data_IF_481268324607
#
_entry.id   IF_481268324607
#
_cell.length_a   1.000
_cell.length_b   1.000
_cell.length_c   1.000
_cell.angle_alpha   90.00
_cell.angle_beta   90.00
_cell.angle_gamma   90.00
#
_symmetry.space_group_name_H-M   'P 1'
#
loop_
_entity.id
_entity.type
_entity.pdbx_description
1 polymer ?
#
# COMPACT_ATOMS: atom_id res chain seq x y z
N UNK A 1 18.07 13.15 2.78
CA UNK A 1 17.79 12.15 2.36
C UNK A 1 16.23 12.03 1.23
N UNK A 2 16.53 11.15 0.32
CA UNK A 2 16.08 11.31 -0.89
C UNK A 2 14.20 10.99 -0.68
N UNK A 3 13.35 11.70 -1.48
CA UNK A 3 12.11 11.08 -0.97
C UNK A 3 11.59 9.79 -1.46
N UNK A 4 11.71 9.41 -2.43
CA UNK A 4 11.77 8.03 -3.13
C UNK A 4 12.45 7.12 -2.15
N UNK A 5 13.65 7.27 -1.92
CA UNK A 5 14.22 6.16 -1.02
C UNK A 5 13.57 6.16 0.32
N UNK A 6 12.98 7.36 1.15
CA UNK A 6 12.38 7.18 2.35
C UNK A 6 10.95 6.02 1.81
N UNK A 7 10.48 6.19 0.69
CA UNK A 7 8.81 5.21 0.32
C UNK A 7 9.37 3.67 -0.01
N UNK A 8 10.87 3.35 -0.02
CA UNK A 8 11.10 2.11 -0.31
C UNK A 8 11.60 1.89 0.49
N UNK A 9 12.45 2.24 1.87
CA UNK A 9 12.96 1.86 2.91
C UNK A 9 11.74 1.25 3.82
N UNK A 10 10.36 1.57 3.25
CA UNK A 10 9.23 0.91 3.80
C UNK A 10 8.77 -0.59 3.65
N UNK A 11 8.69 -1.40 3.90
CA UNK A 11 9.19 -2.95 3.57
C UNK A 11 7.91 -3.54 3.16
N UNK A 12 6.68 -2.48 3.32
CA UNK A 12 5.19 -2.94 2.72
C UNK A 12 5.36 -2.41 1.54
N UNK A 13 5.83 -0.63 1.95
CA UNK A 13 5.57 -0.20 0.23
C UNK A 13 6.80 -0.50 -0.82
N UNK A 14 7.67 -1.15 -0.34
CA UNK A 14 8.89 -2.04 -1.41
C UNK A 14 8.17 -3.00 -1.87
N UNK A 15 7.70 -4.20 -0.90
CA UNK A 15 6.90 -5.46 -1.23
C UNK A 15 5.78 -4.77 -2.61
N UNK A 16 4.88 -3.91 -2.39
CA UNK A 16 3.56 -3.75 -3.31
C UNK A 16 4.38 -3.22 -4.09
N UNK A 17 5.39 -2.17 -4.96
CA UNK A 17 6.09 -1.99 -5.89
C UNK A 17 6.69 -3.54 -6.09
N UNK A 18 7.42 -4.21 -6.06
CA UNK A 18 8.50 -5.40 -6.47
C UNK A 18 6.88 -6.89 -7.16
N UNK A 19 5.74 -6.49 -6.49
CA UNK A 19 5.00 -7.65 -6.82
C UNK A 19 3.42 -7.17 -7.38
N UNK A 20 3.75 -6.04 -8.20
CA UNK A 20 2.04 -5.41 -8.26
C UNK A 20 2.52 -5.00 -10.00
N UNK A 21 1.65 -4.92 -10.72
CA UNK A 21 1.85 -3.92 -11.94
C UNK A 21 2.70 -3.16 -12.27
N UNK A 22 3.08 -2.89 -12.95
CA UNK A 22 4.62 -1.30 -13.34
C UNK A 22 3.95 0.07 -13.06
N UNK A 23 2.37 -0.32 -13.76
CA UNK A 23 2.05 1.32 -13.30
C UNK A 23 1.24 1.24 -12.42
N UNK A 24 2.05 1.27 -10.66
CA UNK A 24 1.12 1.11 -9.37
C UNK A 24 1.79 2.55 -9.09
N UNK A 25 0.80 3.22 -8.47
CA UNK A 25 0.92 4.00 -7.22
C UNK A 25 1.21 4.65 -6.28
N UNK A 26 1.82 4.97 -4.95
CA UNK A 26 1.77 5.41 -3.46
C UNK A 26 1.08 7.01 -3.93
N UNK A 27 -0.23 6.81 -3.52
CA UNK A 27 -1.62 8.16 -3.14
C UNK A 27 -1.05 8.86 -1.78
N UNK A 28 -2.68 10.12 -1.85
CA UNK A 28 -3.14 10.27 -0.89
C UNK A 28 -1.96 11.05 0.42
N UNK A 29 -3.03 10.52 1.79
CA UNK A 29 -2.83 10.58 2.32
C UNK A 29 -0.84 10.82 3.26
N UNK A 30 -0.62 9.34 2.86
CA UNK A 30 0.52 8.55 3.08
C UNK A 30 1.54 10.13 2.25
N UNK A 31 1.68 10.47 1.64
CA UNK A 31 2.34 11.41 0.46
C UNK A 31 2.41 12.62 1.39
N UNK A 32 1.42 12.83 1.71
CA UNK A 32 1.13 14.19 2.65
C UNK A 32 1.91 14.40 3.88
N UNK A 33 1.63 13.69 4.58
CA UNK A 33 2.01 13.29 6.02
C UNK A 33 3.43 12.96 5.62
N UNK A 34 4.28 12.05 4.95
CA UNK A 34 5.50 11.79 4.86
C UNK A 34 6.61 13.45 4.50
N UNK A 35 5.61 14.04 3.71
CA UNK A 35 6.23 15.61 2.95
C UNK A 35 5.86 16.57 4.15
N UNK A 36 5.36 16.44 5.33
CA UNK A 36 5.33 17.10 6.39
C UNK A 36 5.99 16.70 7.42
N UNK A 37 6.60 15.28 7.52
CA UNK A 37 7.69 14.78 8.47
C UNK A 37 6.97 13.86 9.50
N UNK A 38 5.68 13.97 9.02
CA UNK A 38 4.74 13.20 10.11
C UNK A 38 5.12 11.81 9.75
N UNK A 39 4.51 10.52 10.56
CA UNK A 39 4.32 9.56 10.25
C UNK A 39 2.93 8.81 10.09
N UNK A 40 2.86 8.55 8.46
CA UNK A 40 1.76 8.23 7.88
C UNK A 40 1.05 6.92 8.86
N UNK A 41 -0.44 7.18 8.76
CA UNK A 41 -1.02 6.13 9.37
C UNK A 41 -1.42 4.87 8.54
N UNK A 42 -1.98 4.88 7.25
CA UNK A 42 -1.95 4.07 6.73
C UNK A 42 -1.23 4.31 4.63
N UNK A 43 -1.71 3.33 3.89
CA UNK A 43 -0.83 3.17 2.77
C UNK A 43 -2.13 2.90 1.74
N UNK A 44 -2.16 4.55 0.95
CA UNK A 44 -3.26 4.28 -0.21
C UNK A 44 -2.57 3.54 -1.41
N UNK A 45 -2.86 2.78 -2.13
CA UNK A 45 -2.91 2.04 -3.81
C UNK A 45 -3.24 2.36 -4.76
N UNK A 46 -2.94 3.06 -6.33
CA UNK A 46 -3.64 2.97 -6.95
C UNK A 46 -2.84 2.07 -8.03
N UNK A 47 -3.56 1.04 -8.44
CA UNK A 47 -2.90 -0.31 -9.45
C UNK A 47 -3.63 0.20 -10.64
N UNK A 48 -3.06 0.16 -12.24
CA UNK A 48 -3.17 0.26 -13.30
C UNK A 48 -3.30 -1.68 -13.32
N UNK A 49 -4.79 -2.10 -13.75
CA UNK A 49 -4.93 -3.25 -13.56
C UNK A 49 -5.63 -4.56 -12.58
N UNK A 50 -5.21 -5.32 -11.92
CA UNK A 50 -5.99 -6.01 -10.97
C UNK A 50 -5.67 -5.79 -9.77
N UNK A 51 -6.41 -5.07 -8.95
CA UNK A 51 -5.95 -4.57 -7.62
C UNK A 51 -6.48 -5.64 -6.66
N UNK A 52 -7.25 -6.69 -7.08
CA UNK A 52 -7.66 -7.90 -6.18
C UNK A 52 -6.58 -8.58 -5.75
N UNK A 53 -6.70 -9.27 -6.72
CA UNK A 53 -5.23 -9.97 -7.09
C UNK A 53 -3.59 -9.50 -6.11
N UNK A 54 -3.19 -8.50 -6.50
CA UNK A 54 -2.06 -7.72 -5.44
C UNK A 54 -2.41 -7.79 -4.38
N UNK A 55 -4.23 -7.28 -3.37
CA UNK A 55 -4.46 -7.12 -2.46
C UNK A 55 -4.61 -8.84 -1.74
N UNK A 56 -4.93 -9.59 -2.69
CA UNK A 56 -5.11 -11.03 -2.06
C UNK A 56 -3.51 -11.65 -1.61
N UNK A 57 -2.57 -11.15 -2.54
CA UNK A 57 -1.23 -11.54 -2.46
C UNK A 57 -0.63 -10.56 -1.25
N UNK A 58 -1.08 -9.98 -0.96
CA UNK A 58 -0.49 -8.65 -0.11
C UNK A 58 -1.25 -9.17 1.56
N UNK A 59 -2.29 -9.91 1.67
CA UNK A 59 -3.07 -10.34 2.93
C UNK A 59 -2.46 -11.67 3.00
N UNK A 60 -1.91 -12.31 2.37
CA UNK A 60 -1.40 -13.84 2.67
C UNK A 60 0.20 -13.49 2.56
N UNK A 61 1.03 -12.48 2.55
CA UNK A 61 2.36 -12.54 2.77
C UNK A 61 2.80 -11.73 4.07
N UNK A 62 2.13 -11.00 4.12
CA UNK A 62 1.87 -9.85 5.38
C UNK A 62 1.01 -10.67 6.72
N UNK A 63 0.12 -11.43 6.61
CA UNK A 63 -0.50 -12.13 7.47
C UNK A 63 -1.55 -11.14 7.64
N UNK A 64 -2.27 -10.57 7.24
CA UNK A 64 -3.49 -9.89 6.94
C UNK A 64 -4.93 -10.12 6.47
N UNK A 65 -5.95 -9.36 6.48
CA UNK A 65 -6.66 -9.56 6.69
C UNK A 65 -7.32 -8.96 5.08
N UNK A 66 -7.80 -9.76 4.04
CA UNK A 66 -8.30 -9.14 3.15
C UNK A 66 -9.67 -8.71 2.86
N UNK A 67 -10.05 -7.62 2.33
CA UNK A 67 -11.60 -6.90 2.30
C UNK A 67 -11.57 -6.19 1.53
N UNK A 68 -12.88 -6.87 0.63
CA UNK A 68 -13.36 -6.10 -0.34
C UNK A 68 -13.98 -4.91 0.28
N UNK A 69 -14.41 -3.94 -0.69
CA UNK A 69 -14.91 -2.37 -0.01
C UNK A 69 -15.93 -2.58 -1.22
N UNK A 70 -16.60 -1.19 -1.25
CA UNK A 70 -18.24 -0.93 -2.19
C UNK A 70 -17.37 -0.49 -3.69
N UNK A 71 -18.05 -1.00 -4.53
CA UNK A 71 -17.94 -1.00 -5.51
C UNK A 71 -17.53 -1.94 -6.54
N UNK A 72 -16.28 -3.28 -5.75
CA UNK A 72 -15.89 -4.25 -6.50
C UNK A 72 -14.29 -3.89 -7.02
N UNK A 73 -14.01 -2.47 -6.62
CA UNK A 73 -12.37 -2.29 -7.27
C UNK A 73 -11.60 -1.82 -6.40
N UNK A 74 -12.09 -1.68 -4.97
CA UNK A 74 -11.63 -0.96 -4.16
C UNK A 74 -10.99 -2.21 -3.17
N UNK A 75 -9.48 -2.64 -2.65
CA UNK A 75 -9.93 -3.48 -1.28
C UNK A 75 -8.83 -2.87 -0.56
N UNK A 76 -9.05 -3.54 0.89
CA UNK A 76 -8.29 -2.83 1.96
C UNK A 76 -8.03 -4.33 2.41
N UNK A 77 -6.65 -4.39 2.87
CA UNK A 77 -5.05 -5.07 3.83
C UNK A 77 -4.99 -4.51 4.84
N UNK A 78 -6.25 -5.17 6.16
CA UNK A 78 -5.51 -4.86 7.38
C UNK A 78 -4.91 -5.92 7.87
N UNK A 79 -3.94 -5.58 8.17
CA UNK A 79 -2.45 -6.10 9.00
C UNK A 79 -2.65 -6.09 10.91
N UNK A 80 -2.43 -7.44 11.28
CA UNK A 80 -2.65 -7.24 12.65
C UNK A 80 -1.45 -6.29 13.38
N UNK A 81 -1.96 -5.47 13.99
CA UNK A 81 -1.12 -4.41 14.63
C UNK A 81 0.38 -3.86 13.71
N UNK A 82 -0.03 -2.30 14.16
CA UNK A 82 0.94 -1.25 13.99
C UNK A 82 0.25 -0.05 14.43
N UNK A 83 -0.18 0.18 15.59
CA UNK A 83 -0.69 2.01 16.05
C UNK A 83 0.64 2.68 16.50
#
# INVERSE_FOLDING_TARGET
MDFAQKILTDPINKWVFDHSPKETYLVGGYIRDLLRGELPGDKDFVLKGDAEKTAKKAARMFGGKFIELQNKQTFRVALKGRR
#
